data_IF_941703891962
#
_entry.id   IF_941703891962
#
_cell.length_a   1.000
_cell.length_b   1.000
_cell.length_c   1.000
_cell.angle_alpha   90.00
_cell.angle_beta   90.00
_cell.angle_gamma   90.00
#
_symmetry.space_group_name_H-M   'P 1'
#
loop_
_entity.id
_entity.type
_entity.pdbx_description
1 polymer ?
#
# COMPACT_ATOMS: atom_id res chain seq x y z
N UNK A 1 9.75 17.36 1.46
CA UNK A 1 9.52 18.45 0.22
C UNK A 1 10.48 18.38 -1.09
N UNK A 2 10.33 19.00 -2.09
CA UNK A 2 11.42 19.25 -2.84
C UNK A 2 12.49 19.74 -2.63
N UNK A 3 12.35 20.33 -1.59
CA UNK A 3 13.47 21.59 -0.52
C UNK A 3 14.62 20.10 0.02
N UNK A 4 14.08 18.83 0.30
CA UNK A 4 14.97 17.95 0.93
C UNK A 4 15.45 17.26 -0.33
N UNK A 5 15.36 17.50 -1.47
CA UNK A 5 16.61 16.79 -2.43
C UNK A 5 17.54 17.97 -2.80
N UNK A 6 17.80 18.49 -2.03
CA UNK A 6 18.74 20.17 -2.30
C UNK A 6 20.24 19.55 -1.67
N UNK A 7 20.09 18.30 -0.96
CA UNK A 7 21.13 18.29 -0.23
C UNK A 7 21.07 16.80 0.46
N UNK A 8 22.79 16.07 0.38
CA UNK A 8 22.54 14.60 1.19
C UNK A 8 22.01 15.07 2.61
N UNK A 9 22.07 15.68 3.48
CA UNK A 9 22.41 15.67 4.49
C UNK A 9 20.67 15.51 5.06
N UNK A 10 20.21 16.34 4.19
CA UNK A 10 18.80 16.60 4.19
C UNK A 10 18.01 15.48 3.81
N UNK A 11 18.65 14.70 3.30
CA UNK A 11 17.84 13.37 2.98
C UNK A 11 18.01 12.12 3.82
N UNK A 12 19.41 12.66 4.18
CA UNK A 12 19.96 11.68 6.20
C UNK A 12 18.61 11.96 6.81
N UNK A 13 18.22 13.38 6.94
CA UNK A 13 17.37 13.79 8.51
C UNK A 13 16.33 13.63 7.91
N UNK A 14 15.51 13.54 6.60
CA UNK A 14 14.40 13.28 6.59
C UNK A 14 14.63 11.78 6.65
N UNK A 15 14.96 10.86 6.43
CA UNK A 15 15.25 9.65 6.80
C UNK A 15 14.97 8.66 7.89
N UNK A 16 16.11 9.59 9.02
CA UNK A 16 15.98 9.34 10.21
C UNK A 16 14.46 9.91 10.93
N UNK A 17 13.93 10.57 10.46
CA UNK A 17 12.53 11.26 10.84
C UNK A 17 11.63 10.58 10.69
N UNK A 18 11.73 9.82 9.42
CA UNK A 18 10.73 8.77 8.65
C UNK A 18 11.19 7.41 9.43
N UNK A 19 12.04 6.89 9.76
CA UNK A 19 12.37 5.61 10.76
C UNK A 19 11.44 5.73 11.65
N UNK A 20 11.86 7.19 12.63
CA UNK A 20 11.51 7.11 13.45
C UNK A 20 9.94 7.39 13.88
N UNK A 21 9.13 7.98 12.39
CA UNK A 21 7.69 7.86 12.60
C UNK A 21 7.08 6.22 12.25
N UNK A 22 8.06 5.78 11.38
CA UNK A 22 7.11 4.53 11.39
C UNK A 22 7.74 3.20 12.15
N UNK A 23 8.29 3.79 12.94
CA UNK A 23 8.63 2.14 13.87
C UNK A 23 10.15 1.85 13.44
N UNK A 24 10.53 2.59 12.29
CA UNK A 24 11.41 1.60 11.57
C UNK A 24 13.19 0.31 12.49
N UNK A 25 12.93 -0.34 12.55
CA UNK A 25 14.46 -1.05 13.18
C UNK A 25 14.79 -1.92 12.21
N UNK A 26 16.25 -1.48 12.12
CA UNK A 26 17.13 -2.68 11.28
C UNK A 26 18.24 -3.20 11.88
N UNK A 27 18.59 -4.60 11.77
CA UNK A 27 19.56 -5.44 12.35
C UNK A 27 21.09 -4.94 12.37
N UNK A 28 21.62 -4.29 11.52
CA UNK A 28 22.65 -3.58 11.08
C UNK A 28 22.69 -2.42 10.73
N UNK A 29 24.09 -1.62 10.25
CA UNK A 29 24.68 -0.77 9.97
C UNK A 29 24.46 -1.00 7.95
N UNK A 30 25.03 -1.71 7.71
CA UNK A 30 24.56 -1.83 6.25
C UNK A 30 22.99 -2.63 5.70
N UNK A 31 22.39 -3.18 6.43
CA UNK A 31 21.10 -2.95 6.26
C UNK A 31 20.03 -2.04 6.14
N UNK A 32 20.50 -0.86 7.11
CA UNK A 32 20.54 0.28 7.50
C UNK A 32 20.83 1.42 5.96
N UNK A 33 21.73 1.16 5.76
CA UNK A 33 22.61 1.84 4.48
C UNK A 33 21.83 1.25 3.49
N UNK A 34 21.33 0.48 2.85
CA UNK A 34 20.77 -0.53 1.86
C UNK A 34 19.30 0.06 1.86
N UNK A 35 18.95 0.41 3.13
CA UNK A 35 16.93 1.05 3.49
C UNK A 35 17.15 2.19 2.70
N UNK A 36 18.48 3.01 3.12
CA UNK A 36 18.11 4.37 2.85
C UNK A 36 18.64 4.85 1.11
N UNK A 37 19.47 3.98 0.86
CA UNK A 37 19.88 4.28 -1.26
C UNK A 37 18.20 3.75 -1.49
N UNK A 38 17.32 2.89 -0.84
CA UNK A 38 16.27 2.33 -1.44
C UNK A 38 14.88 3.47 -1.29
N UNK A 39 15.21 4.21 -0.19
CA UNK A 39 14.28 5.44 0.44
C UNK A 39 14.60 6.36 -0.34
N UNK A 40 15.76 6.96 -0.83
CA UNK A 40 16.08 7.80 -1.70
C UNK A 40 15.87 7.90 -2.97
N UNK A 41 15.98 6.29 -3.95
CA UNK A 41 15.27 6.46 -4.99
C UNK A 41 13.67 6.60 -5.35
N UNK A 42 13.21 5.74 -4.33
CA UNK A 42 12.05 6.00 -4.05
C UNK A 42 11.40 7.52 -3.86
N UNK A 43 12.42 8.18 -2.90
CA UNK A 43 11.52 9.77 -2.90
C UNK A 43 11.93 10.22 -3.94
N UNK A 44 12.89 10.19 -4.85
CA UNK A 44 12.98 11.05 -6.36
C UNK A 44 11.70 10.40 -7.23
N UNK A 45 11.71 8.98 -7.03
CA UNK A 45 10.52 8.76 -7.97
C UNK A 45 9.21 9.46 -7.14
N UNK A 46 8.87 9.47 -6.22
CA UNK A 46 7.76 10.13 -5.86
C UNK A 46 7.39 11.39 -6.67
N UNK A 47 8.49 12.69 -6.18
CA UNK A 47 9.20 13.68 -6.61
C UNK A 47 8.86 13.77 -7.81
N UNK A 48 9.20 12.90 -8.99
CA UNK A 48 9.36 13.08 -10.34
C UNK A 48 7.62 12.95 -11.23
N UNK A 49 6.89 11.80 -9.89
CA UNK A 49 5.58 11.42 -10.69
C UNK A 49 4.63 12.43 -9.66
N UNK A 50 5.01 13.24 -8.93
CA UNK A 50 3.81 14.20 -8.60
C UNK A 50 3.86 15.28 -9.56
N UNK A 51 5.53 15.44 -10.24
CA UNK A 51 5.07 16.65 -11.09
C UNK A 51 4.42 16.10 -12.27
N UNK A 52 3.87 15.12 -12.77
CA UNK A 52 3.31 14.43 -13.82
C UNK A 52 1.48 13.91 -13.48
N UNK A 53 1.40 13.96 -12.47
CA UNK A 53 0.25 13.40 -12.15
C UNK A 53 -0.61 14.51 -11.40
N UNK A 54 -2.05 14.09 -11.89
CA UNK A 54 -3.35 15.33 -10.89
C UNK A 54 -4.03 14.88 -10.70
N UNK A 55 -4.32 13.89 -10.50
CA UNK A 55 -5.71 13.00 -9.80
C UNK A 55 -5.56 12.16 -8.16
N UNK A 56 -4.01 12.13 -8.69
CA UNK A 56 -2.97 11.19 -7.42
C UNK A 56 -2.07 12.09 -7.17
N UNK A 57 -1.44 11.47 -5.93
CA UNK A 57 0.09 12.50 -5.07
C UNK A 57 0.51 10.42 -4.70
N UNK A 58 1.98 10.04 -4.63
CA UNK A 58 2.39 9.47 -3.95
C UNK A 58 3.63 10.04 -3.17
N UNK A 59 3.66 9.41 -1.89
CA UNK A 59 4.56 9.95 -0.69
C UNK A 59 5.11 8.76 0.15
N UNK A 60 6.19 9.14 1.15
CA UNK A 60 6.97 8.50 1.96
C UNK A 60 5.87 7.66 2.67
N UNK A 61 5.25 6.24 2.59
CA UNK A 61 4.97 5.86 3.30
C UNK A 61 5.33 4.69 4.04
N UNK A 62 4.77 3.74 4.03
CA UNK A 62 5.33 2.66 5.42
C UNK A 62 6.20 1.66 4.68
N UNK A 63 6.13 1.64 3.46
CA UNK A 63 6.77 1.39 2.07
C UNK A 63 7.95 1.87 2.02
N UNK A 64 8.52 3.09 2.15
CA UNK A 64 9.63 3.78 1.17
C UNK A 64 10.78 3.10 1.19
N UNK A 65 11.04 2.16 2.31
CA UNK A 65 11.94 1.95 2.61
C UNK A 65 12.35 0.30 1.68
N UNK A 66 11.44 0.27 1.28
CA UNK A 66 10.87 -1.45 0.04
C UNK A 66 11.77 -1.33 -1.35
N UNK A 67 12.37 -1.69 -1.76
CA UNK A 67 12.18 -1.63 -3.41
C UNK A 67 11.15 -2.65 -3.76
N UNK A 68 10.69 -2.21 -5.53
CA UNK A 68 9.71 -2.84 -5.98
C UNK A 68 9.28 -4.57 -5.69
N UNK A 69 10.97 -5.37 -5.96
CA UNK A 69 10.43 -6.32 -6.07
C UNK A 69 10.34 -7.06 -4.47
N UNK A 70 11.05 -6.10 -3.16
CA UNK A 70 10.81 -7.09 -2.40
C UNK A 70 9.50 -6.78 -1.73
N UNK A 71 8.65 -5.37 -2.07
CA UNK A 71 7.24 -5.14 -1.82
C UNK A 71 6.36 -5.79 -2.40
N UNK A 72 6.32 -6.61 -3.72
CA UNK A 72 6.19 -7.73 -4.62
C UNK A 72 5.87 -9.02 -4.17
N UNK A 73 7.27 -9.72 -3.71
CA UNK A 73 7.34 -10.87 -2.95
C UNK A 73 7.00 -10.67 -1.14
N UNK A 74 6.47 -9.24 -0.52
CA UNK A 74 6.85 -9.52 0.63
C UNK A 74 4.73 -9.70 0.89
N UNK A 75 4.13 -8.56 -0.14
CA UNK A 75 2.96 -7.54 0.44
C UNK A 75 1.70 -8.28 -0.88
N UNK A 76 2.19 -9.47 -2.12
CA UNK A 76 1.40 -9.65 -2.76
C UNK A 76 1.31 -10.93 -2.94
N UNK A 77 0.31 -11.59 -2.19
CA UNK A 77 -0.13 -12.63 -1.67
C UNK A 77 -1.33 -13.61 -2.78
N UNK A 78 -2.13 -12.93 -3.85
CA UNK A 78 -3.22 -13.16 -4.36
C UNK A 78 -2.70 -14.71 -5.61
N UNK A 79 -3.15 -16.03 -5.33
CA UNK A 79 -2.69 -17.00 -6.32
C UNK A 79 -4.10 -17.37 -6.53
N UNK A 80 -4.65 -16.89 -7.78
CA UNK A 80 -5.87 -17.21 -7.98
C UNK A 80 -5.59 -18.46 -9.24
N UNK A 81 -5.99 -19.35 -8.85
CA UNK A 81 -6.13 -21.01 -9.33
C UNK A 81 -7.85 -20.84 -10.70
N UNK A 82 -7.68 -20.22 -11.67
CA UNK A 82 -8.36 -20.02 -12.80
C UNK A 82 -8.92 -21.38 -13.20
N UNK A 83 -8.65 -22.67 -13.00
CA UNK A 83 -9.14 -23.60 -13.38
C UNK A 83 -10.07 -24.06 -12.09
N UNK A 84 -10.28 -23.84 -11.66
CA UNK A 84 -11.16 -23.84 -10.32
C UNK A 84 -12.30 -23.21 -10.01
N UNK A 85 -12.99 -22.46 -10.80
CA UNK A 85 -14.08 -21.54 -10.94
C UNK A 85 -14.99 -22.89 -11.34
N UNK A 86 -15.91 -23.43 -9.59
CA UNK A 86 -16.85 -23.52 -9.20
C UNK A 86 -17.98 -22.73 -9.69
N UNK A 87 -19.25 -22.74 -10.82
CA UNK A 87 -20.20 -22.25 -10.74
C UNK A 87 -20.93 -22.18 -9.83
N UNK A 88 -20.79 -21.30 -9.12
CA UNK A 88 -21.72 -20.84 -7.70
C UNK A 88 -22.82 -21.19 -7.56
N UNK A 89 -23.76 -21.84 -6.39
CA UNK A 89 -24.92 -21.93 -6.47
C UNK A 89 -25.82 -20.88 -6.82
N UNK A 90 -25.89 -19.77 -6.97
CA UNK A 90 -26.28 -18.55 -6.94
C UNK A 90 -25.86 -18.24 -7.80
N UNK A 91 -26.30 -17.71 -9.20
CA UNK A 91 -25.94 -16.62 -9.99
C UNK A 91 -26.23 -15.46 -9.83
N UNK A 92 -25.35 -14.22 -9.67
CA UNK A 92 -25.96 -12.72 -9.05
C UNK A 92 -27.38 -12.68 -10.44
N UNK A 93 -28.16 -12.93 -10.07
CA UNK A 93 -29.28 -12.05 -11.19
C UNK A 93 -29.49 -10.48 -10.93
N UNK A 94 -29.28 -9.89 -11.75
CA UNK A 94 -29.66 -8.41 -11.74
C UNK A 94 -31.36 -8.00 -11.45
N UNK A 95 -31.67 -7.37 -10.72
CA UNK A 95 -32.83 -6.97 -10.39
C UNK A 95 -32.94 -6.04 -10.56
N UNK A 96 -34.10 -5.88 -10.70
CA UNK A 96 -34.82 -4.18 -11.73
C UNK A 96 -34.71 -3.02 -10.97
N UNK A 97 -33.49 -2.75 -10.57
CA UNK A 97 -33.25 -2.05 -9.25
C UNK A 97 -33.08 -0.43 -10.51
N UNK A 98 -34.24 0.12 -10.42
CA UNK A 98 -34.38 1.55 -11.47
C UNK A 98 -34.14 3.02 -10.76
N UNK A 99 -33.70 2.61 -9.30
CA UNK A 99 -32.58 3.88 -8.92
C UNK A 99 -31.86 3.30 -7.65
N UNK A 100 -30.46 4.16 -8.00
CA UNK A 100 -29.39 3.97 -7.45
C UNK A 100 -29.14 5.16 -6.99
N UNK A 101 -28.50 5.39 -5.66
CA UNK A 101 -27.45 6.65 -4.85
C UNK A 101 -26.71 7.02 -6.09
N UNK A 102 -26.33 7.95 -5.80
CA UNK A 102 -25.18 8.95 -6.27
C UNK A 102 -23.61 8.31 -5.97
N UNK A 103 -23.51 8.14 -4.20
CA UNK A 103 -22.71 7.56 -3.72
C UNK A 103 -22.97 6.57 -2.87
N UNK A 104 -22.18 5.63 -2.36
CA UNK A 104 -22.02 4.63 -0.79
C UNK A 104 -20.76 4.82 -0.39
N UNK A 105 -21.05 5.14 1.01
CA UNK A 105 -20.14 4.55 1.53
C UNK A 105 -20.19 4.14 2.98
N UNK A 106 -20.13 2.37 2.97
CA UNK A 106 -20.38 1.56 4.23
C UNK A 106 -19.98 2.01 5.53
N UNK A 107 -18.57 2.40 6.08
CA UNK A 107 -18.14 3.07 6.69
C UNK A 107 -19.26 3.89 7.71
N UNK A 108 -20.26 4.93 6.84
CA UNK A 108 -20.98 5.86 7.88
C UNK A 108 -22.30 4.81 7.84
N UNK A 109 -22.37 3.29 7.57
CA UNK A 109 -23.19 2.55 8.32
C UNK A 109 -22.76 1.51 9.10
N UNK A 110 -21.82 2.20 9.61
CA UNK A 110 -21.14 0.77 10.87
C UNK A 110 -20.82 -0.33 9.73
N UNK A 111 -20.74 -0.65 8.94
CA UNK A 111 -20.94 -2.08 8.06
C UNK A 111 -19.22 -2.29 8.00
N UNK A 112 -18.58 -1.77 8.64
CA UNK A 112 -16.92 -1.59 8.28
C UNK A 112 -16.01 -1.56 9.32
N UNK A 113 -15.14 -1.99 9.36
CA UNK A 113 -14.55 -2.71 11.14
C UNK A 113 -12.94 -1.27 10.66
N UNK A 114 -12.37 -0.94 11.83
CA UNK A 114 -11.18 -0.38 11.70
C UNK A 114 -9.65 -1.19 10.38
N UNK A 115 -9.69 -0.46 9.76
CA UNK A 115 -8.35 -1.01 8.89
C UNK A 115 -7.66 -1.91 9.62
N UNK A 116 -6.79 -3.03 9.01
CA UNK A 116 -6.03 -3.97 9.48
C UNK A 116 -4.57 -4.35 8.77
N UNK A 117 -3.79 -4.80 9.25
CA UNK A 117 -2.45 -5.19 8.98
C UNK A 117 -2.26 -6.38 8.32
N UNK A 118 -2.40 -6.96 7.16
CA UNK A 118 -1.78 -8.36 7.17
C UNK A 118 -0.27 -8.93 6.75
N UNK A 119 0.44 -7.67 7.38
CA UNK A 119 2.25 -8.22 7.42
C UNK A 119 2.56 -9.08 5.77
N UNK A 120 3.43 -9.46 6.38
CA UNK A 120 3.92 -10.29 4.99
C UNK A 120 3.95 -11.58 4.94
N UNK A 121 2.65 -12.12 4.96
CA UNK A 121 1.57 -13.18 5.02
C UNK A 121 1.89 -13.41 3.51
N UNK A 122 0.79 -13.05 2.97
CA UNK A 122 0.38 -13.04 1.44
C UNK A 122 -1.50 -13.32 1.98
N UNK A 123 -1.81 -12.63 3.05
CA UNK A 123 -3.21 -13.31 3.36
C UNK A 123 -4.72 -12.46 2.75
N UNK A 124 -4.06 -11.52 2.15
CA UNK A 124 -5.30 -10.52 1.61
C UNK A 124 -6.43 -11.48 1.14
N UNK A 125 -6.18 -12.51 0.26
CA UNK A 125 -7.83 -13.08 0.44
C UNK A 125 -8.47 -13.21 1.72
N UNK A 126 -8.00 -13.56 2.47
CA UNK A 126 -8.82 -13.61 3.82
C UNK A 126 -9.46 -12.68 4.48
N UNK A 127 -8.64 -11.44 4.52
CA UNK A 127 -9.15 -10.47 5.08
C UNK A 127 -10.08 -9.84 4.10
N UNK A 128 -9.97 -9.96 2.64
CA UNK A 128 -11.03 -9.72 1.91
C UNK A 128 -12.48 -10.37 2.24
N UNK A 129 -12.21 -11.63 2.23
CA UNK A 129 -13.33 -12.85 2.60
C UNK A 129 -13.84 -12.08 3.99
N UNK A 130 -13.51 -11.91 5.22
CA UNK A 130 -13.91 -11.83 6.53
C UNK A 130 -14.02 -10.28 6.92
N UNK A 131 -13.74 -9.03 5.95
CA UNK A 131 -14.15 -7.87 5.34
C UNK A 131 -15.93 -7.90 5.18
N UNK A 132 -15.78 -8.98 4.07
CA UNK A 132 -17.24 -9.11 3.51
C UNK A 132 -18.55 -9.47 4.37
N UNK A 133 -18.17 -10.13 5.38
CA UNK A 133 -18.87 -11.23 5.56
C UNK A 133 -19.29 -10.41 7.18
#
# INVERSE_FOLDING_TARGET
>A
TPEDLTSGDKIIDLFESWISKHGKIYESIEEKWLRFEIFKDNLFHIDETNKKVVNYWLGLNEFADLSHEEFQNKYLGLKVDMSKRREGSQEFNYKDVTSIPKSVDWRKKGAVTDVKNQGSCGSCWAFSTVAAV
#
